data_IF_815531108735
#
_entry.id   IF_815531108735
#
_cell.length_a   1.000
_cell.length_b   1.000
_cell.length_c   1.000
_cell.angle_alpha   90.00
_cell.angle_beta   90.00
_cell.angle_gamma   90.00
#
_symmetry.space_group_name_H-M   'P 1'
#
loop_
_entity.id
_entity.type
_entity.pdbx_description
1 polymer ?
#
# COMPACT_ATOMS: atom_id res chain seq x y z
N UNK A 1 -39.02 70.02 -45.71
CA UNK A 1 -40.11 70.93 -45.61
C UNK A 1 -41.20 70.19 -44.73
N UNK A 2 -42.20 70.79 -44.19
CA UNK A 2 -42.52 69.90 -42.76
C UNK A 2 -42.30 68.23 -42.23
N UNK A 3 -41.88 68.51 -40.59
CA UNK A 3 -43.13 68.50 -39.84
C UNK A 3 -44.48 67.17 -40.01
N UNK A 4 -44.61 66.47 -38.83
CA UNK A 4 -44.85 67.20 -37.69
C UNK A 4 -44.58 65.96 -36.49
N UNK A 5 -45.09 66.09 -34.97
CA UNK A 5 -44.81 64.94 -34.09
C UNK A 5 -46.42 65.20 -33.43
N UNK A 6 -46.28 63.64 -32.67
CA UNK A 6 -47.26 63.52 -31.66
C UNK A 6 -47.82 61.96 -30.90
N UNK A 7 -47.59 62.01 -29.57
CA UNK A 7 -47.41 61.01 -29.07
C UNK A 7 -48.92 60.57 -28.40
N UNK A 8 -49.44 59.24 -28.33
CA UNK A 8 -50.25 58.59 -27.09
C UNK A 8 -49.64 57.28 -26.70
N UNK A 9 -50.06 57.12 -25.62
CA UNK A 9 -49.79 55.67 -24.47
C UNK A 9 -51.17 54.78 -25.22
N UNK A 10 -50.64 53.11 -24.66
CA UNK A 10 -51.25 52.17 -24.58
C UNK A 10 -50.32 50.87 -24.38
N UNK A 11 -50.85 50.34 -23.78
CA UNK A 11 -50.47 48.54 -23.72
C UNK A 11 -51.36 47.41 -23.51
N UNK A 12 -50.99 46.21 -22.79
CA UNK A 12 -51.63 45.10 -22.38
C UNK A 12 -52.35 44.31 -23.57
N UNK A 13 -51.53 43.34 -23.93
CA UNK A 13 -52.11 41.41 -24.31
C UNK A 13 -52.85 41.64 -25.40
N UNK A 14 -53.02 40.26 -26.00
CA UNK A 14 -52.57 38.97 -26.17
C UNK A 14 -52.15 38.26 -26.96
N UNK A 15 -51.67 36.78 -27.85
CA UNK A 15 -52.22 35.72 -27.40
C UNK A 15 -50.81 34.64 -27.46
N UNK A 16 -51.96 33.09 -27.55
CA UNK A 16 -51.49 32.02 -27.91
C UNK A 16 -51.04 31.84 -29.49
N UNK A 17 -50.10 30.79 -30.47
CA UNK A 17 -49.18 29.61 -30.15
C UNK A 17 -48.72 29.27 -31.34
N UNK A 18 -47.72 28.62 -31.60
CA UNK A 18 -47.31 27.43 -31.98
C UNK A 18 -45.87 26.95 -31.85
N UNK A 19 -46.00 25.68 -31.64
CA UNK A 19 -44.83 25.08 -30.84
C UNK A 19 -44.20 23.47 -32.20
N UNK A 20 -42.85 23.66 -31.75
CA UNK A 20 -42.40 22.41 -33.04
C UNK A 20 -41.63 21.90 -31.81
N UNK A 21 -41.27 21.21 -30.83
CA UNK A 21 -40.95 20.12 -29.79
C UNK A 21 -39.92 19.31 -31.19
N UNK A 22 -39.05 18.92 -30.83
CA UNK A 22 -38.62 17.80 -31.19
C UNK A 22 -38.49 16.96 -30.06
N UNK A 23 -38.69 15.68 -29.89
CA UNK A 23 -38.83 14.82 -28.44
C UNK A 23 -37.60 14.13 -28.78
N UNK A 24 -36.63 14.16 -28.36
CA UNK A 24 -35.36 13.50 -28.01
C UNK A 24 -35.47 12.02 -27.11
N UNK A 25 -35.65 10.90 -27.82
CA UNK A 25 -36.45 9.52 -26.78
C UNK A 25 -35.63 9.26 -25.65
N UNK A 26 -34.70 10.09 -25.16
CA UNK A 26 -34.19 9.08 -23.91
C UNK A 26 -33.64 10.59 -23.07
N UNK A 27 -34.31 10.98 -21.58
CA UNK A 27 -34.30 11.94 -21.30
C UNK A 27 -32.72 11.58 -20.28
N UNK A 28 -32.25 12.82 -20.10
CA UNK A 28 -30.80 12.68 -19.55
C UNK A 28 -31.73 12.60 -18.03
N UNK A 29 -30.05 11.60 -17.43
CA UNK A 29 -30.08 11.27 -15.97
C UNK A 29 -30.34 12.33 -14.89
N UNK A 30 -31.32 12.21 -13.88
CA UNK A 30 -31.16 13.52 -13.04
C UNK A 30 -30.00 14.02 -12.73
N UNK A 31 -29.48 15.46 -12.64
CA UNK A 31 -28.14 15.71 -11.98
C UNK A 31 -28.22 15.26 -10.41
N UNK A 32 -26.86 14.45 -10.45
CA UNK A 32 -26.82 13.95 -9.20
C UNK A 32 -26.47 15.15 -7.67
N UNK A 33 -27.71 14.80 -6.88
CA UNK A 33 -27.44 15.81 -5.44
C UNK A 33 -26.40 16.18 -5.59
N UNK A 34 -26.01 17.70 -5.63
CA UNK A 34 -25.38 18.59 -4.96
C UNK A 34 -24.49 17.59 -3.57
N UNK A 35 -23.80 17.38 -3.27
CA UNK A 35 -22.59 17.44 -2.05
C UNK A 35 -23.30 18.53 -0.60
N UNK A 36 -23.78 17.70 0.19
CA UNK A 36 -24.30 18.79 1.46
C UNK A 36 -23.69 20.26 1.76
N UNK A 37 -24.23 21.01 1.56
CA UNK A 37 -23.25 22.37 1.51
C UNK A 37 -22.19 22.76 3.37
N UNK A 38 -21.84 22.33 3.51
CA UNK A 38 -20.79 22.34 4.29
C UNK A 38 -19.38 23.00 3.48
N UNK A 39 -18.46 23.58 4.11
CA UNK A 39 -17.42 24.52 3.55
C UNK A 39 -16.48 23.21 3.11
N UNK A 40 -16.33 22.75 2.43
CA UNK A 40 -15.05 21.62 3.07
C UNK A 40 -13.65 22.55 2.47
N UNK A 41 -13.50 22.78 3.77
CA UNK A 41 -12.25 22.86 4.29
C UNK A 41 -11.80 21.43 4.61
N UNK A 42 -10.14 21.84 3.53
CA UNK A 42 -9.39 20.77 3.84
C UNK A 42 -8.38 20.45 4.85
N UNK A 43 -9.20 18.99 5.53
CA UNK A 43 -8.49 19.23 7.25
C UNK A 43 -6.88 18.34 6.99
N UNK A 44 -5.89 19.26 6.66
CA UNK A 44 -4.71 18.87 6.95
C UNK A 44 -4.15 18.62 7.92
N UNK A 45 -3.16 17.36 7.69
CA UNK A 45 -2.43 17.26 9.01
C UNK A 45 -1.67 18.50 10.26
N UNK A 46 -2.01 18.34 11.42
CA UNK A 46 -0.77 19.49 12.05
C UNK A 46 0.29 19.47 12.26
N UNK A 47 1.17 18.72 11.41
CA UNK A 47 2.06 18.59 11.18
C UNK A 47 2.67 17.96 9.97
N UNK A 48 3.52 18.84 8.59
CA UNK A 48 3.53 18.35 7.72
C UNK A 48 5.12 16.63 7.81
N UNK A 49 4.30 16.31 6.75
CA UNK A 49 4.94 14.76 6.74
C UNK A 49 6.08 14.53 5.65
N UNK A 50 7.63 14.68 6.33
CA UNK A 50 8.63 14.26 6.37
C UNK A 50 9.33 13.02 6.09
N UNK A 51 9.06 12.32 5.43
CA UNK A 51 9.66 11.00 5.20
C UNK A 51 11.09 10.40 4.36
N UNK A 52 10.99 9.50 4.76
CA UNK A 52 12.12 8.58 4.13
C UNK A 52 12.49 7.38 4.25
N UNK A 53 12.34 6.47 3.23
CA UNK A 53 12.17 4.99 3.69
C UNK A 53 13.63 5.11 3.74
N UNK A 54 13.40 3.42 4.33
CA UNK A 54 14.73 2.79 4.37
C UNK A 54 15.09 1.59 3.94
N UNK A 55 15.07 0.90 2.94
CA UNK A 55 15.16 -0.47 2.36
C UNK A 55 15.98 -1.39 2.74
N UNK A 56 15.46 -2.75 2.92
CA UNK A 56 16.37 -3.82 3.50
C UNK A 56 16.08 -4.86 2.89
N UNK A 57 15.37 -5.09 1.87
CA UNK A 57 15.70 -5.87 0.50
C UNK A 57 16.71 -5.71 -0.08
N UNK A 58 17.49 -6.91 -0.46
CA UNK A 58 19.30 -7.49 -0.20
C UNK A 58 19.85 -6.11 0.61
N UNK A 59 19.60 -5.70 1.54
CA UNK A 59 20.75 -5.00 2.45
C UNK A 59 20.53 -3.53 1.72
N UNK A 60 19.57 -2.96 0.58
CA UNK A 60 19.91 -1.77 -0.24
C UNK A 60 20.56 -0.31 1.18
N UNK A 61 19.72 -0.25 1.78
CA UNK A 61 20.23 0.90 2.69
C UNK A 61 20.59 1.05 3.94
N UNK A 62 19.81 -0.44 4.45
CA UNK A 62 20.42 -0.87 5.91
C UNK A 62 20.00 -2.84 5.74
N UNK A 63 21.33 -3.48 6.27
CA UNK A 63 22.25 -2.87 7.05
C UNK A 63 23.58 -2.74 6.18
N UNK A 64 23.32 -2.20 4.81
CA UNK A 64 24.69 -2.01 3.90
C UNK A 64 25.99 -3.29 4.11
N UNK A 65 25.62 -4.71 4.08
CA UNK A 65 26.17 -5.33 4.40
C UNK A 65 26.54 -5.85 6.05
N UNK A 66 26.37 -4.53 6.88
CA UNK A 66 26.95 -4.92 8.16
C UNK A 66 26.00 -6.14 8.81
N UNK A 67 27.36 -7.23 9.31
CA UNK A 67 26.67 -8.00 10.22
C UNK A 67 26.95 -8.41 11.39
N UNK A 68 27.87 -7.45 12.16
CA UNK A 68 27.90 -7.02 13.64
C UNK A 68 26.66 -6.25 13.87
N UNK A 69 26.29 -6.64 15.39
CA UNK A 69 25.57 -6.00 16.08
C UNK A 69 25.62 -4.55 16.26
N UNK A 70 27.08 -4.06 16.97
CA UNK A 70 27.30 -2.69 17.10
C UNK A 70 27.59 -2.02 15.85
N UNK A 71 27.65 -2.34 14.19
CA UNK A 71 28.14 -1.69 13.34
C UNK A 71 26.87 -1.67 12.93
N UNK A 72 25.52 -2.83 12.91
CA UNK A 72 24.11 -2.40 12.52
C UNK A 72 23.19 -1.03 13.26
N UNK A 73 23.83 -1.34 14.45
CA UNK A 73 23.51 -0.44 15.01
C UNK A 73 23.80 0.94 15.28
N UNK A 74 25.06 1.31 14.78
CA UNK A 74 26.11 2.47 14.45
C UNK A 74 25.43 2.98 13.09
N UNK A 75 25.46 1.91 12.42
CA UNK A 75 24.57 2.62 11.07
C UNK A 75 23.12 2.85 11.00
N UNK A 76 22.23 2.54 11.49
CA UNK A 76 20.88 3.02 11.96
C UNK A 76 20.84 4.06 12.47
N UNK A 77 21.76 4.41 13.75
CA UNK A 77 22.09 5.46 14.87
C UNK A 77 22.26 6.97 13.83
N UNK A 78 23.03 6.61 12.63
CA UNK A 78 24.07 7.65 12.05
C UNK A 78 23.46 8.16 10.74
N UNK A 79 22.43 7.00 10.23
CA UNK A 79 21.20 7.85 9.57
C UNK A 79 20.22 8.35 10.10
N UNK A 80 19.32 8.12 11.30
CA UNK A 80 18.89 8.80 12.25
C UNK A 80 19.04 10.66 12.86
N UNK A 81 20.13 10.26 13.23
CA UNK A 81 21.33 11.37 13.36
C UNK A 81 21.33 12.49 12.08
N UNK A 82 21.16 11.86 10.97
CA UNK A 82 21.58 12.60 9.73
C UNK A 82 20.27 13.32 9.61
N UNK A 83 19.24 12.38 9.18
CA UNK A 83 17.92 12.30 9.31
C UNK A 83 17.52 13.98 10.31
N UNK A 84 18.06 13.65 11.46
CA UNK A 84 17.93 14.56 12.86
C UNK A 84 17.79 16.12 11.79
N UNK A 85 19.35 16.36 11.46
CA UNK A 85 20.09 17.31 11.16
C UNK A 85 18.96 17.64 10.13
N UNK A 86 18.52 17.34 8.79
CA UNK A 86 17.71 17.31 7.21
C UNK A 86 16.61 17.49 8.05
N UNK A 87 15.79 17.70 9.05
CA UNK A 87 14.41 17.89 9.84
C UNK A 87 13.38 16.61 8.81
N UNK A 88 13.84 16.13 8.26
CA UNK A 88 13.08 14.56 8.69
C UNK A 88 12.56 14.53 9.85
N UNK A 89 11.50 13.47 10.19
CA UNK A 89 10.21 13.49 10.85
C UNK A 89 9.48 11.95 11.10
N UNK A 90 9.63 11.33 9.98
CA UNK A 90 8.70 10.00 9.90
C UNK A 90 10.21 8.78 9.37
N UNK A 91 10.14 7.41 9.33
CA UNK A 91 11.23 6.95 9.06
C UNK A 91 10.29 5.95 8.19
N UNK A 92 9.72 5.48 7.08
CA UNK A 92 9.55 4.01 6.44
C UNK A 92 10.43 2.73 6.09
N UNK A 93 10.43 1.87 7.24
CA UNK A 93 11.74 0.96 7.72
C UNK A 93 10.95 0.02 7.08
N UNK A 94 11.96 -0.73 6.02
CA UNK A 94 11.45 -2.45 6.08
C UNK A 94 11.26 -3.23 6.81
N UNK A 95 10.69 -3.48 7.32
CA UNK A 95 10.53 -5.01 8.50
C UNK A 95 10.20 -5.92 7.47
N UNK A 96 10.32 -6.45 6.13
CA UNK A 96 9.66 -7.24 6.20
C UNK A 96 9.51 -6.89 4.00
N UNK A 97 10.38 -8.13 3.45
CA UNK A 97 10.95 -7.58 2.27
C UNK A 97 10.66 -8.56 1.42
N UNK A 98 11.21 -10.00 1.81
CA UNK A 98 11.34 -10.91 1.06
C UNK A 98 10.66 -12.40 1.79
N UNK A 99 9.55 -12.39 2.53
CA UNK A 99 8.95 -13.54 2.63
C UNK A 99 9.48 -13.86 4.24
N UNK A 100 10.37 -12.63 4.81
CA UNK A 100 11.04 -12.72 6.25
C UNK A 100 10.90 -11.40 6.71
N UNK A 101 11.20 -11.87 7.65
CA UNK A 101 11.18 -10.39 9.06
C UNK A 101 12.46 -9.86 9.43
N UNK A 102 12.16 -8.36 10.29
CA UNK A 102 13.46 -8.17 10.96
C UNK A 102 13.26 -7.91 12.59
N UNK A 103 12.30 -8.89 12.97
CA UNK A 103 11.42 -9.09 14.51
C UNK A 103 11.26 -10.40 14.40
N UNK A 104 10.94 -10.80 15.38
CA UNK A 104 11.30 -12.41 16.32
C UNK A 104 9.53 -12.81 15.80
N UNK A 105 9.24 -12.65 14.66
CA UNK A 105 7.51 -13.26 13.69
C UNK A 105 8.07 -14.73 14.44
N UNK A 106 6.27 -15.06 14.16
CA UNK A 106 6.01 -16.40 14.54
C UNK A 106 5.53 -17.05 13.20
N UNK A 107 5.68 -16.10 11.75
CA UNK A 107 4.63 -16.29 10.53
C UNK A 107 6.28 -16.49 9.96
N UNK A 108 6.75 -15.56 9.69
CA UNK A 108 7.94 -15.07 8.66
C UNK A 108 9.37 -15.80 9.29
N UNK A 109 10.64 -16.53 8.36
CA UNK A 109 12.00 -16.09 9.04
C UNK A 109 12.28 -14.81 9.32
N UNK A 110 13.18 -14.77 9.96
CA UNK A 110 14.68 -13.58 10.11
C UNK A 110 15.55 -13.48 8.88
N UNK A 111 15.30 -12.04 8.12
CA UNK A 111 15.83 -12.06 7.03
C UNK A 111 17.00 -12.19 7.01
N UNK A 112 17.62 -12.93 5.81
CA UNK A 112 18.96 -13.14 5.79
C UNK A 112 20.06 -11.61 5.89
N UNK A 113 19.74 -10.58 5.15
CA UNK A 113 19.88 -9.43 4.99
C UNK A 113 20.90 -8.73 6.18
N UNK A 114 20.46 -9.45 7.51
CA UNK A 114 20.85 -9.12 8.80
C UNK A 114 22.07 -9.83 9.35
N UNK A 115 22.24 -11.37 8.93
CA UNK A 115 22.77 -12.56 9.54
C UNK A 115 23.69 -13.03 7.92
N UNK A 116 23.58 -12.70 7.18
CA UNK A 116 24.08 -13.55 5.94
C UNK A 116 23.13 -15.16 5.79
N UNK A 117 22.46 -15.43 7.07
CA UNK A 117 21.40 -16.54 6.94
C UNK A 117 20.20 -16.58 7.02
N UNK A 118 19.16 -16.81 6.29
CA UNK A 118 17.96 -16.75 6.39
C UNK A 118 17.06 -17.68 7.52
N UNK A 119 16.51 -17.14 8.56
CA UNK A 119 15.82 -17.86 9.83
C UNK A 119 16.99 -17.87 10.91
N UNK A 120 18.44 -17.40 10.97
CA UNK A 120 18.81 -17.20 11.79
C UNK A 120 19.04 -15.85 12.70
N UNK A 121 18.38 -16.18 13.75
CA UNK A 121 18.55 -14.68 14.95
C UNK A 121 19.49 -13.94 14.80
N UNK A 122 19.58 -12.97 14.75
CA UNK A 122 20.83 -11.96 15.18
C UNK A 122 21.26 -11.38 16.33
N UNK A 123 20.79 -12.01 17.70
CA UNK A 123 21.21 -11.94 19.23
C UNK A 123 20.82 -10.79 19.88
N UNK A 124 19.68 -9.61 19.15
CA UNK A 124 19.16 -8.80 19.78
C UNK A 124 17.69 -8.50 18.65
N UNK A 125 16.94 -7.61 19.92
CA UNK A 125 15.82 -7.55 18.81
C UNK A 125 16.00 -6.17 18.16
N UNK A 126 16.07 -6.55 16.64
CA UNK A 126 16.02 -5.13 15.72
C UNK A 126 14.93 -4.26 15.23
N UNK A 127 14.09 -4.61 15.34
CA UNK A 127 12.25 -3.76 15.27
C UNK A 127 12.47 -2.95 16.67
N UNK A 128 12.75 -3.39 17.68
CA UNK A 128 12.34 -2.84 19.24
C UNK A 128 13.64 -1.76 19.05
N UNK A 129 14.44 -2.00 19.16
CA UNK A 129 16.27 -1.26 18.79
C UNK A 129 15.90 0.50 17.35
N UNK A 130 14.92 -0.46 16.50
CA UNK A 130 14.92 0.83 15.30
C UNK A 130 13.92 1.33 15.48
N UNK A 131 12.88 1.26 16.63
CA UNK A 131 11.60 1.72 16.89
C UNK A 131 12.46 2.80 18.17
N UNK A 132 13.11 2.03 18.73
CA UNK A 132 13.06 3.25 20.02
C UNK A 132 14.31 4.17 19.64
N UNK A 133 15.32 3.95 18.88
CA UNK A 133 16.56 5.39 18.53
C UNK A 133 15.88 6.11 17.81
N UNK A 134 14.44 5.80 16.75
CA UNK A 134 13.75 6.69 15.95
C UNK A 134 13.08 7.90 16.70
N UNK A 135 12.06 7.35 17.74
CA UNK A 135 11.29 7.65 18.97
C UNK A 135 12.35 8.84 19.73
N UNK A 136 13.44 8.28 20.09
CA UNK A 136 14.65 8.99 20.96
C UNK A 136 14.87 10.44 20.38
N UNK A 137 15.24 10.30 19.01
CA UNK A 137 15.06 11.43 18.15
C UNK A 137 13.96 12.12 17.36
N UNK A 138 12.71 11.99 17.42
CA UNK A 138 11.35 12.83 17.94
C UNK A 138 11.48 12.35 16.40
N UNK A 139 11.38 11.07 15.91
CA UNK A 139 10.73 10.71 14.24
C UNK A 139 9.95 9.65 15.14
N UNK A 140 8.79 9.77 13.92
CA UNK A 140 7.85 8.96 13.54
C UNK A 140 8.34 7.33 13.13
N UNK A 141 8.34 5.87 13.55
CA UNK A 141 8.54 4.57 13.07
C UNK A 141 7.11 4.26 12.52
N UNK A 142 7.68 4.09 11.27
CA UNK A 142 6.26 3.57 10.16
C UNK A 142 6.96 2.33 9.49
N UNK A 143 6.07 0.53 10.02
CA UNK A 143 6.78 -0.62 9.63
C UNK A 143 6.67 -0.63 8.17
N UNK A 144 7.62 -0.62 7.52
CA UNK A 144 7.05 -0.83 6.11
C UNK A 144 6.94 -2.23 5.88
N UNK A 145 5.80 -3.07 5.04
CA UNK A 145 6.09 -4.64 4.68
C UNK A 145 5.94 -4.66 3.23
N UNK A 146 6.51 -5.32 2.07
CA UNK A 146 6.23 -5.73 0.99
C UNK A 146 5.33 -7.49 1.35
N UNK A 147 3.88 -7.31 0.79
CA UNK A 147 3.07 -7.87 1.26
C UNK A 147 2.94 -9.25 0.82
N UNK A 148 3.90 -9.32 -0.39
CA UNK A 148 3.46 -10.55 -1.34
C UNK A 148 4.87 -11.51 -1.46
N UNK A 149 5.71 -10.56 -1.52
CA UNK A 149 6.93 -11.63 -2.48
C UNK A 149 8.13 -12.25 -1.18
N UNK A 150 8.47 -13.11 -2.17
CA UNK A 150 8.97 -14.21 -1.07
C UNK A 150 10.27 -14.47 -1.93
N UNK A 151 10.56 -14.41 -2.99
CA UNK A 151 11.96 -14.34 -3.34
C UNK A 151 12.08 -13.84 -4.93
N UNK A 152 13.01 -13.95 -5.43
CA UNK A 152 13.55 -13.28 -6.81
C UNK A 152 14.83 -14.42 -7.29
N UNK A 153 14.43 -14.21 -8.63
CA UNK A 153 15.79 -15.04 -9.51
C UNK A 153 16.25 -14.13 -10.79
N UNK A 154 17.25 -14.78 -11.70
CA UNK A 154 18.02 -13.84 -12.58
C UNK A 154 17.09 -14.27 -13.60
N UNK A 155 16.26 -15.38 -13.49
CA UNK A 155 15.39 -16.00 -14.47
C UNK A 155 14.99 -17.35 -14.66
N UNK A 156 14.84 -17.98 -16.23
CA UNK A 156 14.26 -19.48 -15.55
C UNK A 156 15.16 -20.48 -15.41
N UNK A 157 16.34 -20.37 -15.92
CA UNK A 157 17.27 -21.24 -15.70
C UNK A 157 18.44 -21.24 -14.18
N UNK A 158 18.09 -20.16 -13.45
CA UNK A 158 18.27 -20.13 -12.11
C UNK A 158 17.13 -20.50 -11.22
N UNK A 159 17.34 -21.50 -10.38
CA UNK A 159 16.68 -21.98 -9.08
C UNK A 159 16.28 -20.84 -8.44
N UNK A 160 14.73 -20.93 -8.06
CA UNK A 160 14.53 -19.78 -6.72
C UNK A 160 15.06 -20.75 -5.30
N UNK A 161 15.32 -19.60 -4.42
CA UNK A 161 15.80 -20.07 -3.00
C UNK A 161 14.62 -20.68 -2.62
N UNK A 162 15.25 -21.71 -1.72
CA UNK A 162 14.50 -23.00 -1.25
C UNK A 162 13.47 -22.10 -0.42
N UNK A 163 12.51 -22.73 -0.47
CA UNK A 163 11.31 -22.07 0.87
C UNK A 163 11.64 -22.30 2.13
N UNK A 164 11.02 -21.19 2.90
CA UNK A 164 11.48 -21.76 4.54
C UNK A 164 10.11 -22.58 5.04
N UNK A 165 10.44 -23.20 6.07
CA UNK A 165 9.57 -23.89 6.62
C UNK A 165 7.97 -23.46 6.88
N UNK A 166 8.17 -22.19 7.26
CA UNK A 166 7.08 -21.23 7.38
C UNK A 166 5.98 -21.21 6.29
N UNK A 167 6.98 -21.07 5.47
CA UNK A 167 6.01 -20.69 3.67
C UNK A 167 5.67 -22.18 3.40
N UNK A 168 3.81 -22.15 3.07
CA UNK A 168 3.35 -23.02 2.76
C UNK A 168 3.16 -23.36 1.11
N UNK A 169 4.18 -24.57 0.44
CA UNK A 169 4.24 -24.45 -1.10
C UNK A 169 2.60 -24.33 -1.63
N UNK A 170 2.02 -24.59 -1.41
CA UNK A 170 0.41 -24.46 -1.73
C UNK A 170 -0.55 -22.71 -1.92
N UNK A 171 0.35 -22.40 -1.06
CA UNK A 171 0.34 -20.91 -1.27
C UNK A 171 1.40 -20.04 -2.16
N UNK A 172 1.86 -20.64 -2.83
CA UNK A 172 3.14 -19.78 -3.93
C UNK A 172 2.76 -19.70 -4.81
N UNK A 173 2.75 -18.62 -5.87
CA UNK A 173 2.94 -18.72 -7.24
C UNK A 173 4.68 -18.11 -7.62
N UNK A 174 5.09 -18.78 -8.53
CA UNK A 174 6.39 -18.92 -9.36
C UNK A 174 5.84 -18.49 -10.52
N UNK A 175 6.13 -16.54 -10.75
CA UNK A 175 6.86 -16.41 -11.98
C UNK A 175 8.07 -16.48 -12.69
N UNK A 176 8.37 -16.05 -14.07
CA UNK A 176 9.69 -16.41 -14.42
C UNK A 176 10.85 -15.46 -13.60
N UNK A 177 10.75 -14.24 -13.22
CA UNK A 177 11.63 -13.97 -11.78
C UNK A 177 11.19 -13.38 -10.35
N UNK A 178 9.60 -13.76 -10.31
CA UNK A 178 9.57 -13.19 -8.62
C UNK A 178 8.42 -14.35 -8.69
N UNK A 179 8.87 -14.81 -6.96
CA UNK A 179 7.68 -15.68 -6.49
C UNK A 179 7.19 -14.80 -5.63
N UNK A 180 5.79 -14.80 -4.82
CA UNK A 180 5.19 -14.64 -4.21
C UNK A 180 3.96 -15.48 -3.40
N UNK A 181 3.78 -14.47 -2.31
CA UNK A 181 2.14 -15.49 -1.81
C UNK A 181 0.88 -15.39 -3.05
N UNK A 182 0.48 -16.09 -3.17
CA UNK A 182 -0.65 -15.89 -3.73
C UNK A 182 -1.98 -15.08 -3.22
N UNK A 183 -2.05 -13.75 -3.72
CA UNK A 183 -2.87 -12.84 -3.37
C UNK A 183 -4.52 -13.25 -3.35
N UNK A 184 -4.80 -14.26 -4.37
CA UNK A 184 -5.76 -15.05 -4.59
C UNK A 184 -6.80 -15.84 -3.29
N UNK A 185 -5.88 -16.48 -2.40
CA UNK A 185 -6.17 -17.29 -1.30
C UNK A 185 -6.12 -16.77 -0.36
N UNK A 186 -7.78 -16.50 0.15
CA UNK A 186 -7.92 -16.03 1.75
C UNK A 186 -7.29 -16.16 2.67
N UNK A 187 -6.49 -17.34 2.95
CA UNK A 187 -5.38 -17.76 4.14
C UNK A 187 -4.10 -16.67 4.03
N UNK A 188 -3.44 -16.29 2.76
CA UNK A 188 -2.74 -15.69 2.54
C UNK A 188 -2.95 -14.35 2.87
N UNK A 189 -4.58 -13.79 2.41
CA UNK A 189 -4.74 -12.27 3.01
C UNK A 189 -4.64 -12.38 4.57
N UNK A 190 -5.22 -13.14 5.45
CA UNK A 190 -5.46 -13.50 6.84
C UNK A 190 -3.93 -13.17 7.62
N UNK A 191 -3.18 -14.19 6.67
CA UNK A 191 -1.78 -14.07 7.53
C UNK A 191 -1.16 -12.73 6.73
N UNK A 192 -1.17 -12.29 6.31
CA UNK A 192 -0.79 -10.44 6.03
C UNK A 192 -1.43 -9.73 7.16
N UNK A 193 -2.44 -9.50 7.57
CA UNK A 193 -3.36 -9.16 8.62
C UNK A 193 -2.92 -9.65 9.96
N UNK A 194 -2.58 -10.71 10.13
CA UNK A 194 -2.00 -11.50 11.41
C UNK A 194 -0.53 -11.30 11.67
N UNK A 195 0.31 -10.97 10.82
CA UNK A 195 1.31 -10.53 10.57
C UNK A 195 1.53 -8.90 11.21
N UNK A 196 0.89 -8.23 10.42
CA UNK A 196 0.79 -6.72 10.91
C UNK A 196 -0.26 -6.52 12.57
N UNK A 197 -1.29 -7.58 12.78
CA UNK A 197 -1.28 -7.80 14.33
C UNK A 197 -0.40 -7.92 14.79
N UNK A 198 -0.12 -8.90 15.09
CA UNK A 198 1.50 -9.18 15.54
C UNK A 198 2.48 -8.09 15.88
N UNK A 199 3.05 -7.47 14.99
CA UNK A 199 3.89 -6.45 14.88
C UNK A 199 2.85 -5.05 15.72
N UNK A 200 2.06 -4.86 15.53
CA UNK A 200 1.23 -3.97 16.55
C UNK A 200 0.78 -3.82 17.66
N UNK A 201 0.84 -5.15 17.95
CA UNK A 201 0.74 -5.72 18.75
C UNK A 201 1.68 -6.22 20.17
N UNK A 202 3.16 -6.47 19.50
CA UNK A 202 4.58 -6.52 19.95
C UNK A 202 4.85 -5.02 20.15
N UNK A 203 4.98 -3.88 19.27
CA UNK A 203 6.23 -2.73 18.94
C UNK A 203 4.69 -1.89 18.77
N UNK A 204 5.63 -0.41 20.04
CA UNK A 204 5.29 0.68 19.50
C UNK A 204 5.46 1.60 17.94
N UNK A 205 4.86 0.91 17.50
CA UNK A 205 4.81 1.53 15.98
C UNK A 205 3.81 2.43 16.00
N UNK A 206 4.35 3.67 15.12
CA UNK A 206 3.47 4.40 14.70
C UNK A 206 2.33 4.61 13.04
N UNK A 207 2.97 3.54 12.44
CA UNK A 207 2.30 3.21 11.20
C UNK A 207 3.03 1.85 11.07
N UNK A 208 1.75 1.39 9.63
CA UNK A 208 1.99 0.08 8.94
C UNK A 208 2.30 0.94 7.46
N UNK A 209 3.34 0.62 6.79
CA UNK A 209 3.33 1.51 5.60
C UNK A 209 3.81 -0.24 4.40
N UNK A 210 2.60 -0.20 3.47
CA UNK A 210 2.99 -1.08 2.40
C UNK A 210 3.46 -0.39 0.86
N UNK A 211 4.49 -0.95 0.28
CA UNK A 211 5.09 -0.27 -1.23
C UNK A 211 4.02 -0.25 -2.13
N UNK A 212 4.52 -0.82 -3.66
CA UNK A 212 3.73 -0.99 -4.71
C UNK A 212 3.39 -2.08 -5.39
N UNK A 213 4.27 -3.02 -4.71
CA UNK A 213 4.25 -4.41 -5.21
C UNK A 213 2.65 -5.00 -4.80
N UNK A 214 2.09 -5.10 -5.84
CA UNK A 214 0.96 -6.07 -5.66
C UNK A 214 0.92 -7.09 -6.27
N UNK A 215 -0.32 -7.33 -7.46
CA UNK A 215 0.31 -8.40 -8.36
C UNK A 215 1.08 -8.04 -9.07
N UNK A 216 2.31 -9.35 -9.54
CA UNK A 216 3.32 -8.67 -10.42
C UNK A 216 3.16 -8.19 -11.56
N UNK A 217 4.09 -7.27 -12.49
CA UNK A 217 3.93 -6.83 -13.65
C UNK A 217 4.89 -7.43 -14.71
N UNK A 218 4.47 -7.97 -15.83
CA UNK A 218 5.27 -8.25 -17.14
C UNK A 218 7.16 -7.94 -17.25
N UNK A 219 7.04 -6.81 -16.52
CA UNK A 219 8.39 -6.11 -16.48
C UNK A 219 9.33 -5.97 -15.68
N UNK A 220 8.76 -6.50 -14.29
CA UNK A 220 9.51 -7.12 -12.92
C UNK A 220 9.50 -8.47 -12.68
N UNK A 221 8.21 -9.45 -13.34
CA UNK A 221 8.00 -10.41 -13.30
C UNK A 221 8.99 -11.29 -14.26
N UNK A 222 8.99 -10.53 -16.16
CA UNK A 222 8.93 -11.81 -16.82
C UNK A 222 7.65 -12.73 -17.09
N UNK A 223 7.54 -13.82 -17.63
CA UNK A 223 6.67 -14.96 -18.20
C UNK A 223 5.56 -14.87 -17.08
N UNK A 224 4.59 -14.44 -16.70
CA UNK A 224 3.73 -14.77 -15.64
C UNK A 224 3.06 -16.15 -15.94
N UNK A 225 2.84 -16.30 -14.77
CA UNK A 225 2.01 -17.66 -14.52
C UNK A 225 0.79 -17.52 -14.57
N UNK A 226 -0.19 -17.97 -15.14
CA UNK A 226 -2.03 -17.77 -15.46
C UNK A 226 -2.61 -18.48 -13.79
N UNK A 227 -3.39 -17.47 -13.67
CA UNK A 227 -4.10 -17.39 -12.16
C UNK A 227 -5.60 -17.86 -13.01
N UNK A 228 -5.88 -18.67 -14.27
CA UNK A 228 -7.06 -19.11 -14.45
C UNK A 228 -7.62 -19.90 -13.80
N UNK A 229 -6.82 -21.08 -13.00
CA UNK A 229 -7.59 -21.72 -11.89
C UNK A 229 -7.91 -21.05 -10.93
N UNK A 230 -7.33 -20.41 -10.32
CA UNK A 230 -7.71 -19.29 -9.15
C UNK A 230 -9.00 -18.62 -9.21
N UNK A 231 -8.88 -18.05 -10.31
CA UNK A 231 -10.23 -17.43 -11.08
C UNK A 231 -11.41 -18.03 -10.97
N UNK A 232 -11.42 -19.54 -11.48
CA UNK A 232 -12.42 -20.56 -11.78
C UNK A 232 -12.75 -20.87 -10.44
N UNK A 233 -11.90 -20.72 -9.32
CA UNK A 233 -12.64 -21.53 -7.95
C UNK A 233 -12.85 -20.11 -7.35
N UNK A 234 -12.49 -18.99 -6.86
CA UNK A 234 -12.34 -17.51 -6.03
C UNK A 234 -13.01 -16.74 -7.09
N UNK A 235 -13.03 -16.74 -8.30
CA UNK A 235 -13.61 -15.19 -9.05
C UNK A 235 -14.88 -14.96 -9.43
N UNK A 236 -15.81 -15.92 -8.54
CA UNK A 236 -17.36 -16.16 -9.03
C UNK A 236 -17.57 -15.42 -8.28
N UNK A 237 -18.36 -13.59 -9.20
CA UNK A 237 -19.01 -12.68 -8.62
C UNK A 237 -18.56 -11.29 -9.33
N UNK A 238 -17.29 -11.75 -10.12
CA UNK A 238 -16.30 -10.86 -11.20
C UNK A 238 -16.48 -11.13 -12.31
N UNK A 239 -16.97 -10.27 -13.57
CA UNK A 239 -16.98 -10.54 -14.77
C UNK A 239 -15.44 -10.41 -15.59
N UNK A 240 -14.50 -10.02 -14.57
CA UNK A 240 -13.26 -10.47 -15.42
C UNK A 240 -12.21 -10.55 -14.35
N UNK A 241 -10.53 -11.11 -15.09
CA UNK A 241 -9.42 -11.44 -13.95
C UNK A 241 -9.00 -10.48 -13.20
N UNK A 242 -9.10 -9.60 -14.20
CA UNK A 242 -8.58 -8.17 -13.93
C UNK A 242 -9.21 -7.28 -12.31
N UNK A 243 -10.37 -7.88 -12.70
CA UNK A 243 -11.62 -7.38 -11.36
C UNK A 243 -11.25 -8.17 -9.97
N UNK A 244 -11.57 -9.44 -10.46
CA UNK A 244 -10.50 -10.27 -9.10
C UNK A 244 -9.75 -10.06 -8.36
N UNK A 245 -8.62 -9.53 -9.62
CA UNK A 245 -7.25 -9.08 -8.91
C UNK A 245 -7.19 -8.49 -8.14
N UNK A 246 -7.80 -7.08 -8.91
CA UNK A 246 -8.33 -5.85 -7.85
C UNK A 246 -9.03 -5.70 -6.50
N UNK A 247 -9.83 -6.98 -6.94
CA UNK A 247 -10.55 -7.03 -5.41
C UNK A 247 -10.07 -7.70 -4.65
N UNK A 248 -9.08 -8.76 -4.91
CA UNK A 248 -7.85 -9.14 -3.98
C UNK A 248 -7.50 -8.93 -3.06
N UNK A 249 -6.57 -7.64 -3.82
CA UNK A 249 -5.60 -6.51 -3.53
C UNK A 249 -6.79 -5.92 -2.24
N UNK A 250 -7.73 -5.46 -2.79
CA UNK A 250 -9.03 -4.56 -1.91
C UNK A 250 -9.17 -5.36 -0.54
N UNK A 251 -9.24 -6.90 -0.39
CA UNK A 251 -9.31 -7.50 0.37
C UNK A 251 -8.44 -7.77 1.75
N UNK A 252 -7.11 -7.48 0.75
CA UNK A 252 -6.00 -7.53 1.65
C UNK A 252 -6.12 -6.36 2.33
N UNK A 253 -5.95 -5.21 1.72
CA UNK A 253 -5.71 -3.89 2.20
C UNK A 253 -6.60 -3.57 3.54
N UNK A 254 -8.86 -3.82 3.33
CA UNK A 254 -9.33 -4.01 4.06
C UNK A 254 -9.22 -4.93 5.44
N UNK A 255 -8.55 -6.12 5.18
CA UNK A 255 -8.17 -6.92 6.32
C UNK A 255 -7.03 -6.54 6.82
N UNK A 256 -6.17 -5.62 6.52
CA UNK A 256 -5.15 -4.78 7.37
C UNK A 256 -5.59 -4.23 8.09
N UNK A 257 -6.56 -2.79 7.76
CA UNK A 257 -7.38 -1.94 8.01
C UNK A 257 -7.85 -2.08 8.92
N UNK A 258 -8.89 -2.92 9.48
CA UNK A 258 -10.05 -4.20 9.59
C UNK A 258 -9.54 -3.96 11.20
N UNK A 259 -8.16 -4.65 11.01
CA UNK A 259 -7.27 -5.62 12.11
C UNK A 259 -6.32 -4.11 12.64
N UNK A 260 -6.06 -3.62 12.22
CA UNK A 260 -5.30 -2.02 13.08
C UNK A 260 -6.31 -1.35 13.58
N UNK A 261 -7.74 -1.10 13.17
CA UNK A 261 -8.67 -0.20 13.68
C UNK A 261 -8.82 -1.21 15.25
N UNK A 262 -9.40 -2.63 14.93
CA UNK A 262 -9.47 -3.50 16.05
C UNK A 262 -8.89 -3.71 17.53
N UNK A 263 -7.22 -3.34 16.98
CA UNK A 263 -6.01 -3.72 17.77
C UNK A 263 -5.27 -2.89 18.38
N UNK A 264 -5.02 -1.28 17.87
CA UNK A 264 -4.12 -0.30 17.69
C UNK A 264 -4.51 0.66 17.64
N UNK A 265 -5.93 1.29 17.10
CA UNK A 265 -6.04 2.36 16.39
C UNK A 265 -6.09 3.69 15.79
N UNK A 266 -5.06 3.87 17.07
CA UNK A 266 -4.15 5.18 17.02
C UNK A 266 -2.75 5.25 15.62
N UNK A 267 -2.56 3.91 15.12
CA UNK A 267 -1.32 3.24 14.27
C UNK A 267 -2.05 4.00 12.83
N UNK A 268 -1.36 4.31 12.07
CA UNK A 268 -1.72 5.03 10.54
C UNK A 268 -1.53 3.59 9.83
N UNK A 269 -2.37 3.35 8.66
CA UNK A 269 -2.04 2.71 7.56
C UNK A 269 -2.05 3.76 6.28
N UNK A 270 -0.96 2.95 5.93
CA UNK A 270 -0.39 3.97 4.55
C UNK A 270 -0.25 3.29 3.36
N UNK A 271 -0.13 3.18 2.46
CA UNK A 271 0.21 2.57 0.78
C UNK A 271 0.66 3.76 -0.16
N UNK A 272 1.53 3.28 -0.83
CA UNK A 272 2.86 4.02 -1.53
C UNK A 272 2.90 3.61 -3.32
N UNK A 273 1.40 3.28 -3.81
CA UNK A 273 1.02 2.49 -5.24
C UNK A 273 2.38 3.35 -6.47
N UNK A 274 2.47 2.94 -7.34
CA UNK A 274 2.98 3.38 -8.62
C UNK A 274 1.76 4.72 -8.93
N UNK A 275 2.68 5.52 -9.73
CA UNK A 275 2.13 7.16 -9.89
C UNK A 275 1.01 7.15 -11.17
N UNK A 276 0.75 6.07 -12.11
CA UNK A 276 0.04 5.66 -13.00
C UNK A 276 -0.69 4.28 -12.95
N UNK A 277 -2.11 3.85 -13.15
CA UNK A 277 -1.90 2.36 -12.84
C UNK A 277 -2.78 1.43 -14.01
#
# INVERSE_FOLDING_TARGET
MKKMIRYTLAAVLLLALNACSKDDPNPAPPPNPNPPGGSTELLYPKKEMRAVWIATVWGLDWPDGKTTVDAQKKAYTDYLDKFKELKINTVFVQVKGMGDAFYNSPYEPWSAAITGTRGTAPGYDVLKFMIDEAHARGMEFHAWMNPYRIGTRAGVTTSYPALHSSVKPEWVVSHEKIQIYNPALPEVRQRLADIVKDVITKYDVDGIHFDDYFYPDPTSAGQMVSDNADYQQHGAGFATVEEFRRSNVDKAIKGVYDVIVATKPQVVFSVSPAPDP
#
